data_IF_587178678247
#
_entry.id   IF_587178678247
#
_cell.length_a   1.000
_cell.length_b   1.000
_cell.length_c   1.000
_cell.angle_alpha   90.00
_cell.angle_beta   90.00
_cell.angle_gamma   90.00
#
_symmetry.space_group_name_H-M   'P 1'
#
loop_
_entity.id
_entity.type
_entity.pdbx_description
1 polymer ?
#
# COMPACT_ATOMS: atom_id res chain seq x y z
N UNK A 1 22.59 22.79 68.38
CA UNK A 1 22.44 24.36 67.89
C UNK A 1 22.18 24.25 66.41
N UNK A 2 21.34 24.54 65.31
CA UNK A 2 21.24 24.22 64.05
C UNK A 2 22.02 25.67 63.27
N UNK A 3 22.67 25.41 62.10
CA UNK A 3 22.63 26.18 61.18
C UNK A 3 23.64 25.60 60.15
N UNK A 4 23.33 24.72 58.68
CA UNK A 4 22.36 25.34 57.48
C UNK A 4 23.27 26.52 57.01
N UNK A 5 24.61 25.96 55.64
CA UNK A 5 23.75 25.94 54.23
C UNK A 5 24.70 25.24 53.46
N UNK A 6 24.85 24.65 52.46
CA UNK A 6 24.26 24.51 50.70
C UNK A 6 25.79 24.59 50.13
N UNK A 7 25.98 24.46 48.94
CA UNK A 7 25.51 23.88 48.06
C UNK A 7 26.52 23.48 46.90
N UNK A 8 26.17 22.53 45.87
CA UNK A 8 27.19 22.19 44.42
C UNK A 8 28.42 21.87 44.13
N UNK A 9 28.89 21.07 43.43
CA UNK A 9 28.04 20.09 42.35
C UNK A 9 28.75 19.45 41.79
N UNK A 10 27.62 18.35 41.61
CA UNK A 10 27.69 16.69 41.00
C UNK A 10 28.43 16.88 39.32
N UNK A 11 29.73 16.65 38.73
CA UNK A 11 29.70 16.41 37.63
C UNK A 11 28.80 15.24 37.07
N UNK A 12 27.58 14.95 36.43
CA UNK A 12 26.97 13.88 35.86
C UNK A 12 27.79 13.75 34.61
N UNK A 13 28.36 12.54 34.93
CA UNK A 13 29.33 11.79 33.53
C UNK A 13 28.48 11.76 32.66
N UNK A 14 27.91 12.26 31.70
CA UNK A 14 26.87 12.14 30.72
C UNK A 14 27.69 11.46 29.51
N UNK A 15 27.39 9.78 29.64
CA UNK A 15 28.03 8.96 28.96
C UNK A 15 27.22 8.98 27.44
N UNK A 16 28.06 9.31 26.12
CA UNK A 16 27.27 9.03 25.06
C UNK A 16 27.41 8.30 24.49
N UNK A 17 26.14 7.56 25.15
CA UNK A 17 25.89 6.00 24.55
C UNK A 17 25.41 6.70 22.74
N UNK A 18 26.36 6.05 21.77
CA UNK A 18 26.34 5.69 20.88
C UNK A 18 25.40 4.92 20.40
N UNK A 19 23.95 5.01 20.45
CA UNK A 19 23.08 4.47 19.97
C UNK A 19 23.14 4.28 18.19
N UNK A 20 23.98 2.76 17.94
CA UNK A 20 24.01 2.53 16.55
C UNK A 20 22.82 1.94 16.32
N UNK A 21 22.08 3.04 15.99
CA UNK A 21 20.55 2.87 15.11
C UNK A 21 21.21 1.55 14.24
N UNK A 22 20.21 0.58 14.02
CA UNK A 22 20.32 -0.35 12.81
C UNK A 22 19.35 0.47 12.47
N UNK A 23 19.24 1.47 11.35
CA UNK A 23 18.86 1.66 10.19
C UNK A 23 18.04 0.49 9.41
N UNK A 24 17.50 -0.34 9.97
CA UNK A 24 17.08 -1.08 8.32
C UNK A 24 16.15 -0.03 7.38
N UNK A 25 17.01 -0.12 6.48
CA UNK A 25 16.60 0.11 5.22
C UNK A 25 16.03 -0.63 4.93
N UNK A 26 15.10 -1.14 4.82
CA UNK A 26 14.28 -1.78 4.20
C UNK A 26 13.99 -0.98 3.05
N UNK A 27 15.44 -1.42 1.94
CA UNK A 27 15.45 -1.09 0.72
C UNK A 27 14.43 -2.13 -0.19
N UNK A 28 13.76 -1.93 -0.45
CA UNK A 28 12.60 -2.22 -1.05
C UNK A 28 13.52 -2.37 -2.52
N UNK A 29 14.09 -3.26 -2.82
CA UNK A 29 14.89 -3.83 -4.17
C UNK A 29 13.85 -3.52 -5.66
N UNK A 30 14.50 -2.27 -5.81
CA UNK A 30 13.87 -0.93 -6.96
C UNK A 30 14.01 -1.93 -7.87
N UNK A 31 12.36 -2.73 -8.12
CA UNK A 31 12.12 -2.74 -9.46
C UNK A 31 12.09 -2.53 -10.55
N UNK A 32 13.02 -2.58 -11.45
CA UNK A 32 13.72 -2.20 -12.41
C UNK A 32 11.77 -2.12 -13.84
N UNK A 33 11.00 -1.53 -13.68
CA UNK A 33 10.37 -1.48 -14.31
C UNK A 33 9.46 0.23 -14.05
N UNK A 34 8.95 0.07 -15.54
CA UNK A 34 8.14 1.58 -15.76
C UNK A 34 7.01 2.12 -14.89
N UNK A 35 6.54 0.70 -15.10
CA UNK A 35 4.86 0.18 -14.97
C UNK A 35 4.46 -1.14 -14.31
N UNK A 36 3.42 -1.16 -13.53
CA UNK A 36 2.82 -2.53 -13.06
C UNK A 36 1.28 -2.72 -14.39
N UNK A 37 1.62 -4.11 -15.24
CA UNK A 37 0.95 -4.19 -15.87
C UNK A 37 0.28 -5.14 -15.26
N UNK A 38 -0.87 -4.86 -15.55
CA UNK A 38 -2.19 -5.48 -15.35
C UNK A 38 -3.39 -5.79 -16.50
N UNK A 39 -3.55 -7.03 -16.34
CA UNK A 39 -4.76 -8.18 -17.65
C UNK A 39 -5.95 -8.33 -16.62
N UNK A 40 -6.09 -8.62 -16.00
CA UNK A 40 -7.64 -9.00 -15.35
C UNK A 40 -8.01 -8.43 -14.10
N UNK A 41 -9.03 -8.75 -13.34
CA UNK A 41 -9.32 -7.65 -12.52
C UNK A 41 -9.20 -8.54 -10.88
N UNK A 42 -9.01 -9.84 -11.43
CA UNK A 42 -8.42 -10.78 -10.53
C UNK A 42 -7.22 -11.35 -10.09
N UNK A 43 -6.42 -10.31 -10.81
CA UNK A 43 -5.05 -10.60 -10.81
C UNK A 43 -4.19 -10.18 -9.80
N UNK A 44 -3.06 -10.91 -9.29
CA UNK A 44 -2.54 -10.45 -7.89
C UNK A 44 -1.68 -9.25 -7.97
N UNK A 45 -2.00 -7.80 -7.52
CA UNK A 45 -1.28 -6.80 -7.38
C UNK A 45 -0.11 -6.61 -6.56
N UNK A 46 -0.18 -7.73 -5.41
CA UNK A 46 0.89 -8.11 -4.35
C UNK A 46 1.87 -7.19 -4.64
N UNK A 47 2.86 -7.92 -6.12
CA UNK A 47 3.88 -7.11 -7.07
C UNK A 47 4.06 -5.66 -7.34
N UNK A 48 2.79 -5.10 -7.48
CA UNK A 48 3.14 -3.59 -7.46
C UNK A 48 2.94 -2.70 -5.94
N UNK A 49 3.93 -1.76 -6.61
CA UNK A 49 4.24 -0.52 -5.32
C UNK A 49 2.98 0.42 -5.50
N UNK A 50 2.76 0.85 -4.28
CA UNK A 50 1.76 2.13 -3.96
C UNK A 50 2.19 3.32 -4.91
N UNK A 51 1.18 4.26 -5.79
CA UNK A 51 1.67 5.11 -6.46
C UNK A 51 2.26 5.05 -7.68
N UNK A 52 2.69 3.45 -7.99
CA UNK A 52 3.62 3.25 -9.05
C UNK A 52 2.37 3.71 -10.49
N UNK A 53 2.92 3.97 -11.66
CA UNK A 53 2.05 3.68 -12.93
C UNK A 53 1.16 2.37 -13.29
N UNK A 54 -0.24 1.82 -12.54
CA UNK A 54 -0.55 0.80 -13.15
C UNK A 54 -1.39 1.27 -14.64
N UNK A 55 -1.11 -0.09 -15.75
CA UNK A 55 -1.72 -0.28 -16.84
C UNK A 55 -2.55 -1.47 -16.83
N UNK A 56 -3.74 -1.20 -16.93
CA UNK A 56 -4.75 -2.28 -17.00
C UNK A 56 -5.63 -2.16 -18.87
N UNK A 57 -5.21 -3.33 -19.19
CA UNK A 57 -5.57 -4.27 -20.56
C UNK A 57 -6.23 -5.14 -20.73
N UNK A 58 -7.48 -5.32 -20.70
CA UNK A 58 -8.17 -6.56 -20.81
C UNK A 58 -8.09 -7.60 -21.66
N UNK A 59 -8.15 -8.77 -21.86
CA UNK A 59 -7.73 -9.88 -22.24
C UNK A 59 -8.75 -9.68 -23.97
N UNK A 60 -10.00 -8.88 -23.30
CA UNK A 60 -10.99 -8.89 -24.73
C UNK A 60 -11.38 -7.27 -24.67
N UNK A 61 -11.37 -6.74 -26.09
CA UNK A 61 -11.90 -5.81 -26.35
C UNK A 61 -13.62 -5.53 -26.62
N UNK A 62 -13.92 -4.45 -26.14
CA UNK A 62 -15.65 -4.14 -26.31
C UNK A 62 -16.42 -3.87 -25.09
N UNK A 63 -15.91 -4.50 -23.96
CA UNK A 63 -16.69 -4.30 -22.42
C UNK A 63 -16.70 -3.13 -22.05
N UNK A 64 -16.95 -2.01 -22.63
CA UNK A 64 -17.24 -0.83 -21.45
C UNK A 64 -17.59 -0.35 -20.27
N UNK A 65 -17.59 -1.41 -19.59
CA UNK A 65 -17.94 -1.27 -17.77
C UNK A 65 -16.29 -1.46 -17.69
N UNK A 66 -15.50 -2.87 -18.25
CA UNK A 66 -14.63 -3.44 -17.67
C UNK A 66 -13.36 -2.39 -17.15
N UNK A 67 -13.53 -1.52 -18.13
CA UNK A 67 -11.87 -0.11 -17.97
C UNK A 67 -12.50 0.23 -16.63
N UNK A 68 -13.99 0.66 -16.34
CA UNK A 68 -14.81 1.56 -15.21
C UNK A 68 -14.33 0.98 -13.92
N UNK A 69 -14.36 -0.71 -14.18
CA UNK A 69 -14.23 -1.63 -12.77
C UNK A 69 -12.61 -1.50 -12.46
N UNK A 70 -11.61 -1.37 -13.42
CA UNK A 70 -10.37 -1.31 -12.59
C UNK A 70 -10.01 -0.30 -12.28
N UNK A 71 -10.32 1.40 -12.92
CA UNK A 71 -10.91 2.34 -12.12
C UNK A 71 -11.05 2.41 -10.55
N UNK A 72 -12.54 1.77 -10.49
CA UNK A 72 -12.47 1.62 -9.24
C UNK A 72 -12.20 0.61 -8.26
N UNK A 73 -11.51 -0.17 -9.10
CA UNK A 73 -10.70 -1.03 -7.65
C UNK A 73 -9.15 -0.79 -7.54
N UNK A 74 -8.80 -0.14 -8.87
CA UNK A 74 -6.83 -0.38 -8.74
C UNK A 74 -6.37 1.41 -8.44
N UNK A 75 -7.13 2.60 -9.17
CA UNK A 75 -6.72 3.34 -9.38
C UNK A 75 -7.10 4.58 -8.12
N UNK A 76 -5.98 5.56 -7.74
CA UNK A 76 -6.59 6.61 -7.08
C UNK A 76 -6.86 8.01 -7.69
N UNK A 77 -8.29 7.73 -6.96
CA UNK A 77 -9.37 8.85 -8.31
C UNK A 77 -8.46 10.38 -8.22
N UNK A 78 -8.02 10.47 -6.95
CA UNK A 78 -7.54 11.86 -6.39
C UNK A 78 -6.17 12.44 -7.62
N UNK A 79 -5.72 11.83 -8.84
CA UNK A 79 -4.87 11.41 -9.27
C UNK A 79 -5.57 10.99 -10.90
N UNK A 80 -4.68 11.98 -11.85
CA UNK A 80 -5.19 11.83 -13.55
C UNK A 80 -5.01 10.27 -13.73
N UNK A 81 -6.16 9.92 -14.62
CA UNK A 81 -6.75 8.65 -15.07
C UNK A 81 -6.81 8.64 -16.74
N UNK A 82 -5.93 8.01 -17.41
CA UNK A 82 -6.59 7.89 -19.06
C UNK A 82 -7.04 6.65 -19.46
N UNK A 83 -8.35 6.65 -19.96
CA UNK A 83 -9.01 5.46 -20.20
C UNK A 83 -9.45 5.30 -21.66
N UNK A 84 -9.59 4.45 -22.05
CA UNK A 84 -10.28 4.60 -23.45
C UNK A 84 -11.21 2.89 -23.50
N UNK A 85 -11.90 2.53 -24.32
CA UNK A 85 -12.72 1.07 -24.22
C UNK A 85 -11.75 -0.27 -23.73
N UNK A 86 -10.23 0.03 -24.24
CA UNK A 86 -9.10 -0.99 -24.16
C UNK A 86 -8.46 -0.98 -22.97
N UNK A 87 -8.86 -0.06 -22.18
CA UNK A 87 -8.22 0.32 -20.90
C UNK A 87 -7.60 1.37 -19.81
N UNK A 88 -6.91 0.89 -19.20
CA UNK A 88 -6.65 1.92 -18.07
C UNK A 88 -5.11 2.39 -17.99
N UNK A 89 -4.81 3.60 -17.96
CA UNK A 89 -3.51 4.35 -17.21
C UNK A 89 -4.16 4.74 -15.94
N UNK A 90 -3.65 4.84 -14.98
CA UNK A 90 -3.54 5.23 -13.81
C UNK A 90 -2.29 5.16 -12.63
N UNK A 91 -2.20 5.99 -11.41
CA UNK A 91 -1.73 5.45 -10.20
C UNK A 91 -2.17 5.00 -9.04
N UNK A 92 -1.41 3.55 -8.90
CA UNK A 92 -2.23 2.32 -8.06
C UNK A 92 -2.30 2.79 -6.62
N UNK A 93 -3.76 2.65 -5.95
CA UNK A 93 -4.14 3.17 -4.65
C UNK A 93 -3.88 1.30 -4.18
N UNK A 94 -2.81 1.17 -3.68
CA UNK A 94 -2.35 -0.31 -2.94
C UNK A 94 -3.58 -0.54 -1.75
N UNK A 95 -3.83 0.46 -0.89
CA UNK A 95 -4.75 0.57 0.08
C UNK A 95 -6.09 0.24 -0.09
N UNK A 96 -6.25 0.88 -1.34
CA UNK A 96 -7.70 0.49 -1.83
C UNK A 96 -7.91 -1.22 -2.50
N UNK A 97 -6.88 -1.65 -3.11
CA UNK A 97 -6.72 -2.63 -3.70
C UNK A 97 -7.01 -4.20 -2.45
N UNK A 98 -5.72 -3.73 -1.83
CA UNK A 98 -6.19 -4.35 -0.38
C UNK A 98 -7.45 -5.18 0.74
N UNK A 99 -7.99 -3.63 0.50
CA UNK A 99 -9.42 -3.57 0.98
C UNK A 99 -9.89 -4.25 0.32
N UNK A 100 -10.30 -4.26 -1.16
CA UNK A 100 -10.87 -4.98 -1.94
C UNK A 100 -10.75 -6.26 -1.33
N UNK A 101 -9.86 -6.61 -1.89
CA UNK A 101 -9.43 -8.18 -1.58
C UNK A 101 -9.91 -8.95 0.10
N UNK A 102 -9.70 -8.18 0.82
CA UNK A 102 -10.04 -8.75 1.80
C UNK A 102 -11.70 -8.49 2.31
N UNK A 103 -12.43 -7.77 1.81
CA UNK A 103 -13.91 -7.35 1.48
C UNK A 103 -14.25 -8.70 1.14
N UNK A 104 -13.97 -9.21 -0.27
CA UNK A 104 -13.83 -10.21 -1.25
C UNK A 104 -13.74 -11.75 -0.18
N UNK A 105 -13.07 -11.81 0.45
CA UNK A 105 -12.72 -12.99 1.53
C UNK A 105 -13.69 -12.98 2.36
N UNK A 106 -14.10 -11.89 3.15
CA UNK A 106 -15.03 -12.42 4.74
C UNK A 106 -16.37 -12.61 3.34
N UNK A 107 -16.67 -11.89 2.37
CA UNK A 107 -17.94 -12.44 1.92
C UNK A 107 -18.31 -13.43 1.50
N UNK A 108 -16.97 -14.26 0.94
CA UNK A 108 -16.77 -15.83 0.90
C UNK A 108 -16.73 -16.65 1.75
N UNK A 109 -16.52 -16.63 3.16
CA UNK A 109 -16.54 -16.98 3.96
C UNK A 109 -17.81 -17.27 4.74
N UNK A 110 -18.82 -16.11 4.38
CA UNK A 110 -19.87 -15.55 4.88
C UNK A 110 -21.04 -16.43 4.03
N UNK A 111 -20.98 -16.51 2.69
CA UNK A 111 -21.63 -17.66 2.05
C UNK A 111 -21.43 -18.74 2.21
N UNK A 112 -20.35 -19.25 2.42
CA UNK A 112 -19.91 -20.75 2.68
C UNK A 112 -20.23 -21.13 4.14
N UNK A 113 -20.86 -20.38 5.15
CA UNK A 113 -21.44 -20.55 6.42
C UNK A 113 -23.18 -20.47 6.55
N UNK A 114 -23.69 -19.75 5.47
CA UNK A 114 -24.90 -20.03 4.72
C UNK A 114 -25.42 -20.82 4.00
N UNK A 115 -24.77 -21.03 3.30
CA UNK A 115 -25.22 -22.76 2.49
C UNK A 115 -25.16 -23.61 2.72
N UNK A 116 -24.02 -23.56 3.92
CA UNK A 116 -24.71 -25.17 5.40
C UNK A 116 -25.34 -25.32 6.21
N UNK A 117 -26.51 -24.65 5.92
CA UNK A 117 -27.92 -24.83 7.44
C UNK A 117 -28.99 -25.12 5.94
#
# INVERSE_FOLDING_TARGET
MKRTLLFMSLPIALSLAVSCGKTDTASKEKKDRIYCLVEDLDDDLSKCDNGETLAFFPPSWGNEQYPLYAVLLFCDLDKTIVHTRGGVICKFDKAKWQRFVELSKKNQQQNQQEGGK
#
